data_IF_190918353650
#
_entry.id   IF_190918353650
#
_cell.length_a   1.000
_cell.length_b   1.000
_cell.length_c   1.000
_cell.angle_alpha   90.00
_cell.angle_beta   90.00
_cell.angle_gamma   90.00
#
_symmetry.space_group_name_H-M   'P 1'
#
loop_
_entity.id
_entity.type
_entity.pdbx_description
1 polymer ?
#
# COMPACT_ATOMS: atom_id res chain seq x y z
N UNK A 1 41.64 26.06 12.24
CA UNK A 1 40.71 24.94 12.88
C UNK A 1 39.30 25.70 12.91
N UNK A 2 38.89 27.13 12.75
CA UNK A 2 37.85 27.62 12.87
C UNK A 2 37.02 27.67 11.65
N UNK A 3 37.57 27.59 10.44
CA UNK A 3 36.96 27.64 9.41
C UNK A 3 36.06 26.18 9.11
N UNK A 4 36.78 24.98 9.48
CA UNK A 4 36.14 23.90 8.73
C UNK A 4 35.19 23.85 9.57
N UNK A 5 35.27 24.16 11.27
CA UNK A 5 34.03 24.18 12.14
C UNK A 5 32.41 25.17 11.53
N UNK A 6 33.46 25.90 11.28
CA UNK A 6 32.19 26.77 10.14
C UNK A 6 31.56 26.22 8.93
N UNK A 7 32.17 25.43 8.23
CA UNK A 7 32.04 24.44 6.86
C UNK A 7 30.99 23.70 7.67
N UNK A 8 31.56 22.86 8.08
CA UNK A 8 30.84 21.67 9.22
C UNK A 8 29.31 22.02 9.78
N UNK A 9 29.53 23.47 10.23
CA UNK A 9 28.26 23.36 10.96
C UNK A 9 27.15 24.20 9.78
N UNK A 10 27.47 24.69 8.42
CA UNK A 10 27.25 25.41 7.38
C UNK A 10 26.34 24.08 6.67
N UNK A 11 27.09 23.12 6.44
CA UNK A 11 26.63 21.34 6.01
C UNK A 11 25.68 21.10 6.55
N UNK A 12 25.57 21.21 8.15
CA UNK A 12 24.60 20.78 9.10
C UNK A 12 23.55 21.12 9.25
N UNK A 13 23.61 22.15 9.10
CA UNK A 13 21.90 23.48 8.26
C UNK A 13 21.42 23.38 7.19
N UNK A 14 22.41 23.08 6.25
CA UNK A 14 21.81 22.76 5.24
C UNK A 14 21.03 21.16 4.94
N UNK A 15 21.66 20.43 5.43
CA UNK A 15 21.52 18.95 5.98
C UNK A 15 19.87 18.73 6.47
N UNK A 16 19.57 19.88 7.68
CA UNK A 16 19.05 19.70 8.60
C UNK A 16 16.96 20.40 8.01
N UNK A 17 17.73 22.01 7.21
CA UNK A 17 16.97 22.04 6.26
C UNK A 17 15.99 21.40 5.36
N UNK A 18 16.93 20.58 4.22
CA UNK A 18 16.50 19.30 3.72
C UNK A 18 15.79 18.46 4.05
N UNK A 19 15.92 18.15 5.36
CA UNK A 19 15.24 16.86 6.04
C UNK A 19 14.01 17.73 6.06
N UNK A 20 13.58 18.53 6.28
CA UNK A 20 12.89 19.40 7.25
C UNK A 20 11.53 19.38 5.74
N UNK A 21 12.62 19.74 4.91
CA UNK A 21 11.79 19.64 3.43
C UNK A 21 11.19 18.26 3.10
N UNK A 22 11.56 17.52 2.85
CA UNK A 22 12.08 16.18 2.65
C UNK A 22 10.61 15.23 3.68
N UNK A 23 10.32 15.92 4.95
CA UNK A 23 9.37 15.50 5.73
C UNK A 23 8.10 16.07 5.58
N UNK A 24 7.88 17.18 4.48
CA UNK A 24 6.61 17.77 3.93
C UNK A 24 5.80 17.35 2.95
N UNK A 25 6.61 16.01 2.17
CA UNK A 25 6.17 15.46 0.84
C UNK A 25 4.82 15.10 0.97
N UNK A 26 3.79 14.82 0.59
CA UNK A 26 2.50 14.08 1.16
C UNK A 26 2.26 13.24 0.84
N UNK A 27 2.14 12.32 1.78
CA UNK A 27 1.66 10.74 1.49
C UNK A 27 0.74 10.60 0.66
N UNK A 28 1.14 9.84 -0.41
CA UNK A 28 0.30 9.66 -1.38
C UNK A 28 -0.40 8.13 -0.77
N UNK A 29 -1.66 8.51 -0.59
CA UNK A 29 -2.91 7.59 -0.65
C UNK A 29 -3.03 6.75 -1.51
N UNK A 30 -3.39 5.76 -0.60
CA UNK A 30 -3.81 4.70 -1.49
C UNK A 30 -5.60 5.59 -2.25
N UNK A 31 -5.58 5.64 -3.53
CA UNK A 31 -7.11 6.36 -3.79
C UNK A 31 -8.52 5.24 -3.56
N UNK A 32 -8.86 5.77 -2.93
CA UNK A 32 -10.24 5.66 -2.05
C UNK A 32 -11.33 5.33 -3.30
N UNK A 33 -12.25 4.35 -3.06
CA UNK A 33 -13.15 3.89 -3.75
C UNK A 33 -14.51 4.14 -2.97
N UNK A 34 -15.02 5.61 -3.25
CA UNK A 34 -16.70 5.90 -2.65
C UNK A 34 -17.66 4.53 -2.83
N UNK A 35 -17.91 4.17 -1.57
CA UNK A 35 -19.22 3.23 -1.71
C UNK A 35 -20.43 4.13 -1.23
N UNK A 36 -21.68 4.44 -2.20
CA UNK A 36 -22.81 5.25 -1.59
C UNK A 36 -24.07 4.14 -1.58
N UNK A 37 -24.51 4.20 -0.81
CA UNK A 37 -25.87 3.50 -0.79
C UNK A 37 -26.76 3.49 -1.89
N UNK A 38 -26.83 4.18 -2.89
CA UNK A 38 -27.54 4.48 -4.00
C UNK A 38 -26.74 4.24 -5.19
N UNK A 39 -25.27 3.18 -5.28
CA UNK A 39 -24.65 3.13 -6.23
C UNK A 39 -24.88 1.55 -6.46
N UNK A 40 -25.64 1.65 -8.17
CA UNK A 40 -25.83 0.61 -8.74
C UNK A 40 -24.82 -0.91 -8.41
N UNK A 41 -23.47 0.09 -9.07
CA UNK A 41 -22.11 -0.68 -9.53
C UNK A 41 -21.41 -0.14 -9.17
N UNK A 42 -19.86 -0.51 -8.11
CA UNK A 42 -18.69 -0.43 -8.11
C UNK A 42 -17.54 -0.46 -9.39
N UNK A 43 -16.84 0.16 -9.77
CA UNK A 43 -15.60 -0.12 -10.77
C UNK A 43 -14.34 0.06 -10.14
N UNK A 44 -14.10 -1.77 -9.98
CA UNK A 44 -12.66 -2.23 -9.44
C UNK A 44 -11.79 -2.69 -10.00
N UNK A 45 -12.08 -2.35 -11.74
CA UNK A 45 -10.95 -2.96 -12.44
C UNK A 45 -9.64 -2.04 -12.16
N UNK A 46 -9.36 -1.47 -11.41
CA UNK A 46 -7.62 -0.90 -11.21
C UNK A 46 -7.47 -1.33 -10.08
N UNK A 47 -8.76 -1.92 -9.11
CA UNK A 47 -8.12 -2.06 -7.68
C UNK A 47 -8.02 -3.58 -7.26
N UNK A 48 -8.24 -4.49 -8.17
CA UNK A 48 -8.71 -5.90 -8.53
C UNK A 48 -7.15 -6.72 -8.46
N UNK A 49 -6.71 -8.17 -8.24
CA UNK A 49 -5.48 -8.68 -9.19
C UNK A 49 -6.96 -10.02 -9.02
N UNK A 50 -6.52 -10.70 -10.19
CA UNK A 50 -7.02 -11.24 -10.89
C UNK A 50 -5.95 -13.02 -10.85
N UNK A 51 -6.50 -13.96 -10.03
CA UNK A 51 -5.66 -15.00 -10.00
C UNK A 51 -6.64 -16.51 -10.96
N UNK A 52 -6.25 -17.07 -11.86
CA UNK A 52 -6.45 -17.83 -12.76
C UNK A 52 -5.79 -19.26 -12.41
N UNK A 53 -6.87 -20.09 -12.89
CA UNK A 53 -6.29 -21.66 -13.12
C UNK A 53 -5.80 -22.28 -11.89
N UNK A 54 -6.08 -21.55 -10.68
CA UNK A 54 -5.72 -21.99 -9.34
C UNK A 54 -6.51 -23.38 -8.89
N UNK A 55 -7.05 -24.33 -9.15
CA UNK A 55 -7.37 -25.35 -8.85
C UNK A 55 -8.63 -25.45 -7.97
N UNK A 56 -8.91 -26.14 -7.28
CA UNK A 56 -10.24 -26.50 -6.23
C UNK A 56 -9.99 -25.76 -5.07
N UNK A 57 -8.66 -25.84 -4.57
CA UNK A 57 -8.33 -24.89 -3.22
C UNK A 57 -7.32 -23.72 -3.91
N UNK A 58 -7.50 -22.57 -3.00
CA UNK A 58 -6.79 -21.98 -3.44
C UNK A 58 -6.31 -20.87 -2.24
N UNK A 59 -5.06 -20.71 -1.60
CA UNK A 59 -4.64 -19.95 -0.32
C UNK A 59 -4.43 -18.50 -0.94
N UNK A 60 -4.95 -17.79 -0.14
CA UNK A 60 -4.36 -15.78 -0.32
C UNK A 60 -4.27 -15.32 0.71
N UNK A 61 -3.40 -14.36 0.63
CA UNK A 61 -3.01 -13.55 1.98
C UNK A 61 -4.09 -12.20 2.12
N UNK A 62 -4.44 -12.11 3.25
CA UNK A 62 -5.51 -10.61 3.68
C UNK A 62 -4.64 -9.62 3.99
N UNK A 63 -5.56 -8.34 3.28
CA UNK A 63 -4.46 -7.02 4.26
C UNK A 63 -4.93 -7.06 5.54
N UNK A 64 -3.40 -6.71 5.77
CA UNK A 64 -2.94 -6.55 7.64
C UNK A 64 -4.35 -5.69 8.35
N UNK A 65 -4.62 -6.50 9.25
CA UNK A 65 -5.39 -5.91 9.94
C UNK A 65 -5.46 -4.65 10.67
N UNK A 66 -6.20 -4.15 11.56
CA UNK A 66 -5.74 -2.83 12.56
C UNK A 66 -4.55 -3.33 13.44
N UNK A 67 -4.60 -4.78 13.71
CA UNK A 67 -3.33 -5.12 14.93
C UNK A 67 -2.11 -5.35 14.22
N UNK A 68 -2.23 -4.95 12.73
CA UNK A 68 -0.89 -5.22 11.26
C UNK A 68 -0.66 -6.66 11.32
N UNK A 69 -1.42 -7.68 11.99
CA UNK A 69 -1.47 -8.91 11.26
C UNK A 69 -2.10 -9.87 9.96
N UNK A 70 -1.08 -10.22 8.91
CA UNK A 70 -1.47 -10.67 7.93
C UNK A 70 -2.05 -12.23 8.32
N UNK A 71 -3.05 -12.60 7.69
CA UNK A 71 -3.90 -13.84 7.61
C UNK A 71 -4.14 -14.71 6.39
N UNK A 72 -3.79 -15.35 6.08
CA UNK A 72 -3.99 -16.40 5.17
C UNK A 72 -5.23 -17.04 4.91
N UNK A 73 -6.59 -16.94 4.12
CA UNK A 73 -7.30 -17.56 3.64
C UNK A 73 -7.54 -19.03 2.90
N UNK A 74 -7.98 -19.88 2.81
CA UNK A 74 -8.41 -20.67 1.74
C UNK A 74 -9.83 -20.60 1.16
N UNK A 75 -9.69 -20.42 -0.20
CA UNK A 75 -11.13 -20.40 -1.16
C UNK A 75 -11.09 -21.34 -1.77
N UNK A 76 -12.09 -22.49 -1.57
CA UNK A 76 -12.64 -23.30 -2.15
C UNK A 76 -13.50 -23.17 -3.78
N UNK A 77 -13.41 -23.35 -4.74
CA UNK A 77 -14.08 -23.87 -5.95
C UNK A 77 -15.07 -23.96 -5.47
N UNK A 78 -16.37 -23.45 -6.37
CA UNK A 78 -17.90 -23.61 -6.50
C UNK A 78 -18.10 -25.21 -7.04
N UNK A 79 -17.41 -25.22 -8.18
CA UNK A 79 -17.82 -26.43 -8.82
C UNK A 79 -16.66 -26.59 -10.23
N UNK A 80 -15.80 -28.23 -9.87
CA UNK A 80 -14.82 -28.60 -10.43
C UNK A 80 -14.35 -27.69 -11.88
N UNK A 81 -15.51 -27.15 -12.51
CA UNK A 81 -15.07 -26.66 -13.54
C UNK A 81 -14.51 -24.74 -13.68
N UNK A 82 -14.79 -25.05 -12.55
CA UNK A 82 -14.31 -23.03 -11.87
C UNK A 82 -12.40 -23.03 -12.50
N UNK A 83 -12.25 -22.18 -13.28
CA UNK A 83 -11.17 -21.89 -13.20
C UNK A 83 -10.00 -20.56 -12.35
N UNK A 84 -11.28 -20.12 -11.40
CA UNK A 84 -10.27 -19.08 -11.06
C UNK A 84 -10.78 -17.79 -12.24
#
# INVERSE_FOLDING_TARGET
MTNFARFASLFALILAVFTLFSAAVPASAVEPIKIARDDKALDLSRAVEIYRNQGENFQVSTAPGPDGIVRRIEVEANDARSSG
#
